data_IF_621173887908
#
_entry.id   IF_621173887908
#
_cell.length_a   1.000
_cell.length_b   1.000
_cell.length_c   1.000
_cell.angle_alpha   90.00
_cell.angle_beta   90.00
_cell.angle_gamma   90.00
#
_symmetry.space_group_name_H-M   'P 1'
#
loop_
_entity.id
_entity.type
_entity.pdbx_description
1 polymer ?
#
# COMPACT_ATOMS: atom_id res chain seq x y z
N UNK A 1 -27.50 -22.12 -5.29
CA UNK A 1 -25.41 -22.42 -5.82
C UNK A 1 -25.75 -21.30 -6.54
N UNK A 2 -24.63 -20.28 -6.14
CA UNK A 2 -24.70 -19.43 -7.47
C UNK A 2 -24.04 -19.41 -8.47
N UNK A 3 -24.26 -18.98 -9.53
CA UNK A 3 -24.33 -19.01 -10.66
C UNK A 3 -22.43 -19.65 -11.37
N UNK A 4 -22.26 -19.88 -12.25
CA UNK A 4 -20.55 -20.43 -12.05
C UNK A 4 -19.47 -19.47 -12.16
N UNK A 5 -20.39 -18.29 -13.07
CA UNK A 5 -20.07 -16.65 -13.07
C UNK A 5 -19.41 -16.13 -11.63
N UNK A 6 -20.59 -15.95 -10.78
CA UNK A 6 -20.25 -15.81 -9.45
C UNK A 6 -19.31 -16.69 -8.57
N UNK A 7 -19.00 -17.79 -8.81
CA UNK A 7 -18.09 -18.45 -8.10
C UNK A 7 -16.53 -17.90 -8.62
N UNK A 8 -16.92 -17.98 -9.96
CA UNK A 8 -14.68 -17.65 -10.59
C UNK A 8 -15.12 -15.65 -9.65
N UNK A 9 -15.50 -15.03 -10.11
CA UNK A 9 -15.79 -13.65 -9.42
C UNK A 9 -15.30 -13.83 -8.19
N UNK A 10 -15.62 -14.67 -7.46
CA UNK A 10 -15.40 -14.77 -5.90
C UNK A 10 -13.66 -15.12 -5.51
N UNK A 11 -13.45 -16.16 -6.71
CA UNK A 11 -12.12 -16.35 -6.39
C UNK A 11 -10.80 -15.29 -6.75
N UNK A 12 -11.10 -14.48 -8.14
CA UNK A 12 -10.30 -13.13 -8.72
C UNK A 12 -10.71 -12.40 -7.34
N UNK A 13 -11.91 -12.55 -6.67
CA UNK A 13 -11.34 -11.39 -5.42
C UNK A 13 -10.77 -11.24 -3.93
N UNK A 14 -10.64 -12.97 -3.86
CA UNK A 14 -9.61 -13.52 -2.90
C UNK A 14 -8.13 -12.88 -3.42
N UNK A 15 -8.04 -13.41 -4.39
CA UNK A 15 -6.61 -13.10 -4.94
C UNK A 15 -6.28 -11.71 -4.90
N UNK A 16 -6.88 -10.64 -5.69
CA UNK A 16 -7.15 -9.57 -5.69
C UNK A 16 -6.68 -8.98 -4.10
N UNK A 17 -7.66 -9.06 -2.75
CA UNK A 17 -7.81 -8.91 -2.10
C UNK A 17 -6.16 -9.21 -1.17
N UNK A 18 -5.87 -10.49 -1.02
CA UNK A 18 -4.35 -10.68 -0.98
C UNK A 18 -3.26 -9.64 -1.53
N UNK A 19 -3.40 -9.28 -2.96
CA UNK A 19 -2.82 -8.38 -3.73
C UNK A 19 -2.66 -7.04 -2.51
N UNK A 20 -3.95 -6.79 -2.89
CA UNK A 20 -4.07 -5.60 -2.23
C UNK A 20 -3.50 -5.06 -0.66
N UNK A 21 -3.95 -6.37 0.12
CA UNK A 21 -4.45 -6.20 1.83
C UNK A 21 -2.11 -6.11 2.03
N UNK A 22 -1.29 -6.68 0.78
CA UNK A 22 0.39 -6.53 1.16
C UNK A 22 0.80 -4.95 0.71
N UNK A 23 0.17 -4.74 -0.34
CA UNK A 23 0.68 -3.15 -1.11
C UNK A 23 -0.27 -2.00 0.13
N UNK A 24 -0.73 -2.63 0.75
CA UNK A 24 -1.58 -1.53 1.70
C UNK A 24 -0.64 -1.34 3.01
N UNK A 25 -0.22 -2.61 3.38
CA UNK A 25 0.64 -2.28 4.56
C UNK A 25 1.64 -2.25 4.44
N UNK A 26 2.40 -2.32 3.33
CA UNK A 26 3.74 -2.27 2.80
C UNK A 26 3.90 -0.35 3.18
N UNK A 27 2.64 -0.12 2.36
CA UNK A 27 2.78 1.57 2.48
C UNK A 27 2.67 2.34 3.63
N UNK A 28 1.75 1.75 4.58
CA UNK A 28 1.51 2.20 5.86
C UNK A 28 2.54 2.16 6.66
N UNK A 29 3.68 0.58 6.49
CA UNK A 29 4.52 0.88 7.12
C UNK A 29 5.80 2.04 6.68
N UNK A 30 6.08 2.68 5.70
CA UNK A 30 6.81 2.97 4.64
C UNK A 30 6.26 4.34 5.79
N UNK A 31 5.33 4.70 5.77
CA UNK A 31 4.71 6.23 6.19
C UNK A 31 5.20 6.12 7.32
N UNK A 32 5.21 5.00 8.05
CA UNK A 32 5.13 4.96 9.96
C UNK A 32 6.52 5.22 10.24
N UNK A 33 7.96 4.25 9.57
CA UNK A 33 8.83 4.69 9.11
C UNK A 33 9.36 6.14 9.32
N UNK A 34 8.75 6.67 7.84
CA UNK A 34 8.85 8.15 7.80
C UNK A 34 9.14 9.22 9.36
N UNK A 35 7.71 8.86 9.82
CA UNK A 35 7.56 9.51 10.49
C UNK A 35 8.10 9.62 12.25
N UNK A 36 8.63 8.05 12.44
CA UNK A 36 9.66 7.61 13.15
C UNK A 36 10.52 8.72 13.34
N UNK A 37 11.52 8.36 11.87
CA UNK A 37 12.66 8.76 11.46
C UNK A 37 12.53 10.73 11.75
N UNK A 38 11.66 11.26 11.68
CA UNK A 38 10.72 12.68 11.27
C UNK A 38 11.25 12.96 12.96
N UNK A 39 10.56 12.21 14.18
CA UNK A 39 10.62 12.38 15.25
C UNK A 39 11.61 12.14 16.01
N UNK A 40 12.68 10.86 15.45
CA UNK A 40 14.18 11.15 16.28
C UNK A 40 14.61 11.90 15.73
N UNK A 41 14.54 13.61 14.72
CA UNK A 41 15.50 14.47 14.80
C UNK A 41 16.36 14.11 13.53
N UNK A 42 17.01 12.70 12.86
CA UNK A 42 18.18 12.80 11.52
C UNK A 42 17.56 12.90 10.59
N UNK A 43 17.79 14.26 10.14
CA UNK A 43 17.53 14.97 8.89
C UNK A 43 17.49 13.98 8.01
N UNK A 44 18.78 13.98 7.46
CA UNK A 44 19.35 13.02 6.06
C UNK A 44 18.40 11.39 6.35
N UNK A 45 18.15 10.92 7.29
CA UNK A 45 17.06 9.68 7.29
C UNK A 45 16.03 9.70 7.47
N UNK A 46 15.81 11.07 7.77
CA UNK A 46 14.16 11.60 7.43
C UNK A 46 13.86 11.64 5.52
N UNK A 47 14.62 12.35 5.17
CA UNK A 47 14.51 12.58 3.84
C UNK A 47 14.27 11.33 3.13
N UNK A 48 15.60 10.61 3.40
CA UNK A 48 15.35 9.05 2.60
C UNK A 48 14.53 8.68 2.94
N UNK A 49 13.98 8.02 3.86
CA UNK A 49 12.43 7.43 4.85
C UNK A 49 11.25 8.16 4.22
N UNK A 50 10.93 9.48 4.20
CA UNK A 50 10.16 10.32 3.39
C UNK A 50 10.06 10.28 1.67
N UNK A 51 11.22 10.34 1.56
CA UNK A 51 11.16 9.74 -0.22
C UNK A 51 10.28 8.64 -0.48
N UNK A 52 10.99 7.65 0.09
CA UNK A 52 10.84 6.10 -0.06
C UNK A 52 9.18 5.79 0.14
N UNK A 53 8.76 6.38 1.22
CA UNK A 53 7.72 6.85 1.41
C UNK A 53 6.68 7.21 0.34
N UNK A 54 6.63 8.07 -0.16
CA UNK A 54 6.41 9.00 -1.31
C UNK A 54 6.29 8.38 -2.62
N UNK A 55 7.36 7.40 -3.07
CA UNK A 55 7.37 6.40 -4.00
C UNK A 55 6.49 5.09 -3.50
N UNK A 56 6.28 4.95 -2.70
CA UNK A 56 5.30 3.72 -2.16
C UNK A 56 3.88 3.76 -2.24
N UNK A 57 3.61 4.82 -2.34
CA UNK A 57 2.27 5.50 -1.91
C UNK A 57 1.98 6.36 -3.25
N UNK A 58 2.67 6.63 -4.15
CA UNK A 58 2.48 6.57 -5.97
C UNK A 58 1.70 5.47 -6.40
N UNK A 59 3.16 4.73 -6.46
CA UNK A 59 3.40 3.27 -6.75
C UNK A 59 1.96 2.35 -6.13
N UNK A 60 1.06 2.80 -5.24
CA UNK A 60 0.25 1.97 -4.29
C UNK A 60 -1.08 2.68 -5.25
N UNK A 61 -0.84 3.60 -5.44
CA UNK A 61 -2.13 5.06 -6.33
C UNK A 61 -2.27 4.37 -7.91
N UNK A 62 -1.21 4.07 -8.49
CA UNK A 62 -0.96 3.71 -9.58
C UNK A 62 -1.63 2.26 -10.13
N UNK A 63 -1.21 1.80 -8.94
CA UNK A 63 -1.65 0.22 -8.92
C UNK A 63 -3.28 0.24 -8.68
N UNK A 64 -4.03 0.88 -8.59
CA UNK A 64 -5.62 1.55 -7.72
C UNK A 64 -5.79 0.63 -6.73
N UNK A 65 -4.62 0.53 -5.70
CA UNK A 65 -4.68 -0.14 -4.54
C UNK A 65 -5.01 0.91 -3.92
N UNK A 66 -4.84 2.16 -3.85
CA UNK A 66 -5.72 3.62 -3.25
C UNK A 66 -5.88 3.99 -4.41
N UNK A 67 -6.85 5.10 -3.64
CA UNK A 67 -7.35 6.24 -4.58
C UNK A 67 -6.55 7.50 -4.32
N UNK A 68 -6.66 8.06 -5.67
CA UNK A 68 -5.82 9.47 -5.83
C UNK A 68 -6.65 10.34 -4.85
N UNK A 69 -8.33 11.06 -4.38
CA UNK A 69 -8.51 11.88 -3.92
C UNK A 69 -8.42 11.33 -2.95
#
# INVERSE_FOLDING_TARGET
>A
MGTRSAAKAHRQSLERRLRNRSAKSATKTAIKKANDAILSGDLDAARDAVHEAVVSLDKAAQKGVLHHR
#
